data_IF_514577762811
#
_entry.id   IF_514577762811
#
_cell.length_a   1.000
_cell.length_b   1.000
_cell.length_c   1.000
_cell.angle_alpha   90.00
_cell.angle_beta   90.00
_cell.angle_gamma   90.00
#
_symmetry.space_group_name_H-M   'P 1'
#
loop_
_entity.id
_entity.type
_entity.pdbx_description
1 polymer ?
#
# COMPACT_ATOMS: atom_id res chain seq x y z
N UNK A 1 9.74 3.87 26.79
CA UNK A 1 9.96 4.04 25.20
C UNK A 1 10.76 2.70 24.99
N UNK A 2 10.25 2.02 24.36
CA UNK A 2 10.75 0.63 23.92
C UNK A 2 11.94 1.49 22.61
N UNK A 3 13.17 0.87 22.86
CA UNK A 3 14.47 0.97 21.75
C UNK A 3 14.08 0.02 20.88
N UNK A 4 13.89 0.05 19.60
CA UNK A 4 14.22 -0.48 18.75
C UNK A 4 15.34 -1.75 18.64
N UNK A 5 15.43 -3.01 18.18
CA UNK A 5 16.50 -4.15 18.27
C UNK A 5 17.85 -3.41 17.46
N UNK A 6 19.24 -3.64 17.68
CA UNK A 6 20.13 -2.76 16.31
C UNK A 6 19.71 -3.66 14.68
N UNK A 7 19.32 -4.78 14.83
CA UNK A 7 18.87 -5.42 13.27
C UNK A 7 17.96 -4.15 12.80
N UNK A 8 17.02 -3.77 13.31
CA UNK A 8 15.56 -2.85 12.89
C UNK A 8 16.55 -1.65 12.59
N UNK A 9 17.44 -0.90 13.01
CA UNK A 9 18.03 0.26 12.75
C UNK A 9 19.33 -0.10 11.22
N UNK A 10 19.47 -1.21 11.42
CA UNK A 10 20.48 -1.72 10.41
C UNK A 10 19.49 -2.37 8.60
N UNK A 11 18.17 -2.37 8.82
CA UNK A 11 17.32 -2.37 8.42
C UNK A 11 16.79 -1.08 7.81
N UNK A 12 17.00 -0.18 8.11
CA UNK A 12 16.42 1.10 8.15
C UNK A 12 17.17 1.71 7.36
N UNK A 13 18.97 1.60 8.03
CA UNK A 13 20.15 2.04 6.93
C UNK A 13 20.02 1.68 5.79
N UNK A 14 19.78 0.31 5.81
CA UNK A 14 20.07 0.09 4.46
C UNK A 14 19.29 -0.05 2.82
N UNK A 15 17.54 0.09 3.70
CA UNK A 15 16.38 0.72 2.68
C UNK A 15 17.01 2.72 2.44
N UNK A 16 17.66 2.86 3.25
CA UNK A 16 17.58 4.49 2.98
C UNK A 16 19.18 4.51 2.35
N UNK A 17 19.90 3.28 2.15
CA UNK A 17 21.17 3.63 1.34
C UNK A 17 20.60 3.27 -0.42
N UNK A 18 20.44 2.36 -0.41
CA UNK A 18 19.09 2.03 -1.50
C UNK A 18 18.53 3.41 -2.43
N UNK A 19 17.70 3.88 -1.30
CA UNK A 19 16.83 4.96 -1.87
C UNK A 19 18.07 6.21 -1.87
N UNK A 20 18.89 6.39 -1.28
CA UNK A 20 19.99 7.51 -1.89
C UNK A 20 20.80 6.89 -2.75
N UNK A 21 21.26 6.11 -3.18
CA UNK A 21 21.65 5.29 -4.81
C UNK A 21 20.49 5.56 -5.78
N UNK A 22 19.52 5.30 -5.48
CA UNK A 22 18.86 4.75 -6.95
C UNK A 22 17.62 5.64 -7.09
N UNK A 23 17.12 6.59 -5.56
CA UNK A 23 15.78 7.53 -5.94
C UNK A 23 14.66 7.05 -5.47
N UNK A 24 14.55 5.01 -5.53
CA UNK A 24 13.36 4.55 -5.18
C UNK A 24 13.99 3.27 -4.26
N UNK A 25 13.03 2.64 -3.54
CA UNK A 25 13.14 1.67 -2.60
C UNK A 25 12.56 0.47 -3.65
N UNK A 26 13.51 -0.54 -4.03
CA UNK A 26 12.96 -1.53 -4.35
C UNK A 26 12.23 -2.89 -4.26
N UNK A 27 11.42 -3.43 -4.58
CA UNK A 27 10.46 -4.92 -4.18
C UNK A 27 10.87 -5.66 -3.36
N UNK A 28 12.16 -5.84 -3.61
CA UNK A 28 13.03 -6.65 -3.16
C UNK A 28 13.39 -6.35 -1.46
N UNK A 29 13.80 -5.03 -1.29
CA UNK A 29 14.15 -4.55 -0.05
C UNK A 29 12.93 -4.27 1.02
N UNK A 30 11.65 -3.95 -0.08
CA UNK A 30 10.58 -4.09 0.52
C UNK A 30 10.22 -5.32 1.63
N UNK A 31 10.14 -6.35 0.45
CA UNK A 31 10.03 -7.69 0.73
C UNK A 31 10.99 -8.01 2.01
N UNK A 32 12.49 -7.59 1.91
CA UNK A 32 13.12 -8.01 3.17
C UNK A 32 12.91 -7.53 4.41
N UNK A 33 12.45 -6.39 4.14
CA UNK A 33 11.83 -5.34 5.24
C UNK A 33 10.93 -6.03 5.97
N UNK A 34 9.72 -6.47 5.13
CA UNK A 34 8.45 -7.30 5.95
C UNK A 34 9.40 -8.50 6.23
N UNK A 35 9.97 -9.29 5.88
CA UNK A 35 10.56 -10.82 6.50
C UNK A 35 11.16 -10.04 7.76
N UNK A 36 12.09 -9.31 8.12
CA UNK A 36 12.27 -9.29 9.02
C UNK A 36 11.47 -8.20 10.39
N UNK A 37 10.30 -8.01 9.87
CA UNK A 37 9.46 -7.05 11.06
C UNK A 37 8.42 -8.39 11.70
N UNK A 38 8.48 -9.41 10.99
CA UNK A 38 8.04 -10.79 11.65
C UNK A 38 9.02 -11.11 13.09
N UNK A 39 8.23 -11.23 14.39
CA UNK A 39 9.12 -11.64 15.70
C UNK A 39 9.25 -12.90 15.36
N UNK A 40 10.85 -13.55 15.19
CA UNK A 40 11.26 -14.73 14.84
C UNK A 40 10.58 -15.53 16.30
N UNK A 41 9.91 -15.04 17.10
CA UNK A 41 8.90 -15.63 18.26
C UNK A 41 7.55 -15.95 18.36
N UNK A 42 7.12 -15.26 17.19
CA UNK A 42 5.67 -14.85 17.56
C UNK A 42 4.73 -16.29 16.92
N UNK A 43 3.99 -17.19 17.75
CA UNK A 43 3.13 -18.42 17.23
C UNK A 43 1.97 -18.09 17.89
N UNK A 44 0.82 -17.72 16.57
CA UNK A 44 1.19 -17.85 15.03
C UNK A 44 2.03 -16.19 14.40
N UNK A 45 2.82 -16.43 13.55
CA UNK A 45 3.15 -15.43 12.70
C UNK A 45 2.25 -13.97 12.94
N UNK A 46 2.90 -12.95 13.00
CA UNK A 46 1.52 -11.50 13.05
C UNK A 46 2.47 -10.85 12.47
N UNK A 47 3.06 -11.10 11.24
CA UNK A 47 3.50 -10.41 9.94
C UNK A 47 2.91 -9.67 9.53
N UNK A 48 1.33 -10.60 9.03
CA UNK A 48 0.36 -9.91 8.58
C UNK A 48 -0.40 -8.74 9.32
N UNK A 49 -0.55 -8.55 10.56
CA UNK A 49 -0.94 -7.12 11.15
C UNK A 49 -0.09 -6.40 11.19
N UNK A 50 1.78 -6.51 10.86
CA UNK A 50 2.39 -5.14 10.75
C UNK A 50 2.14 -4.51 9.33
N UNK A 51 1.92 -5.94 8.48
CA UNK A 51 1.65 -5.35 7.00
C UNK A 51 0.35 -4.66 6.80
N UNK A 52 -0.50 -5.29 7.11
CA UNK A 52 -2.12 -4.36 7.16
C UNK A 52 -1.54 -3.32 8.47
N UNK A 53 -1.29 -2.93 8.83
CA UNK A 53 -0.63 -1.46 9.12
C UNK A 53 -0.55 -0.86 8.64
N UNK A 54 0.97 -1.12 7.79
CA UNK A 54 1.46 -0.41 6.93
C UNK A 54 0.77 0.23 5.48
N UNK A 55 0.06 -1.27 5.55
CA UNK A 55 -1.17 -1.09 4.30
C UNK A 55 -2.42 -0.05 4.59
N UNK A 56 -2.61 0.42 6.03
CA UNK A 56 -3.50 1.09 6.33
C UNK A 56 -3.07 2.79 6.44
N UNK A 57 -1.87 2.83 7.32
CA UNK A 57 -1.09 4.00 6.73
C UNK A 57 -0.67 4.73 5.39
N UNK A 58 -0.62 3.48 4.53
CA UNK A 58 -0.63 4.25 3.78
C UNK A 58 -1.88 4.06 2.81
N UNK A 59 -2.82 3.84 2.80
CA UNK A 59 -4.06 4.36 2.42
C UNK A 59 -4.60 5.63 3.38
N UNK A 60 -4.41 5.57 4.62
CA UNK A 60 -4.70 6.85 5.14
C UNK A 60 -4.27 7.90 4.47
N UNK A 61 -2.95 8.20 4.17
CA UNK A 61 -2.10 9.38 3.17
C UNK A 61 -2.52 9.30 2.13
N UNK A 62 -3.44 8.96 1.17
CA UNK A 62 -4.18 8.90 -0.16
C UNK A 62 -5.10 9.21 -0.07
N UNK A 63 -6.53 8.76 0.90
CA UNK A 63 -7.50 9.02 0.84
C UNK A 63 -8.04 10.70 0.78
N UNK A 64 -6.78 11.74 1.48
CA UNK A 64 -7.31 13.53 0.87
C UNK A 64 -7.14 13.39 -0.59
N UNK A 65 -6.54 12.84 -1.60
CA UNK A 65 -6.67 12.91 -2.93
C UNK A 65 -7.39 12.12 -3.09
N UNK A 66 -8.36 11.02 -2.92
CA UNK A 66 -9.75 10.71 -3.27
C UNK A 66 -10.88 11.77 -3.11
N UNK A 67 -10.54 11.90 -1.72
CA UNK A 67 -11.93 13.15 -1.66
C UNK A 67 -11.74 14.52 -1.86
N UNK A 68 -10.58 14.66 -2.87
CA UNK A 68 -10.28 15.99 -2.90
C UNK A 68 -11.66 16.24 -4.83
N UNK A 69 -11.40 14.83 -5.26
CA UNK A 69 -12.35 14.37 -6.49
C UNK A 69 -13.44 14.29 -6.83
N UNK A 70 -13.92 13.52 -5.12
CA UNK A 70 -15.60 13.61 -4.69
C UNK A 70 -16.42 14.18 -5.48
N UNK A 71 -16.26 15.70 -5.24
CA UNK A 71 -17.12 16.33 -5.95
C UNK A 71 -17.84 16.57 -7.59
N UNK A 72 -16.85 15.59 -8.37
CA UNK A 72 -16.49 15.12 -9.75
C UNK A 72 -17.21 14.15 -9.85
N UNK A 73 -17.01 12.78 -8.94
CA UNK A 73 -16.92 11.40 -9.75
C UNK A 73 -18.64 11.45 -8.75
N UNK A 74 -19.21 11.69 -8.21
CA UNK A 74 -20.58 11.80 -7.83
C UNK A 74 -20.66 10.79 -6.27
N UNK A 75 -21.66 11.12 -5.63
CA UNK A 75 -21.89 10.37 -4.70
C UNK A 75 -21.94 8.86 -4.41
N UNK A 76 -22.02 7.87 -4.95
CA UNK A 76 -22.48 6.78 -5.45
C UNK A 76 -21.42 6.14 -4.06
N UNK A 77 -19.65 6.42 -5.14
CA UNK A 77 -18.65 5.26 -4.57
C UNK A 77 -17.80 6.26 -3.82
N UNK A 78 -18.77 7.35 -2.90
CA UNK A 78 -17.70 8.22 -1.97
C UNK A 78 -17.04 7.43 -1.60
N UNK A 79 -17.75 6.19 -0.52
CA UNK A 79 -16.62 6.08 0.43
C UNK A 79 -16.22 4.93 0.69
N UNK A 80 -15.58 3.40 -1.04
CA UNK A 80 -15.47 2.74 -0.70
C UNK A 80 -14.15 2.50 -0.27
N UNK A 81 -13.12 3.70 -0.51
CA UNK A 81 -11.90 3.70 0.35
C UNK A 81 -11.69 3.64 1.77
N UNK A 82 -12.98 4.64 1.97
CA UNK A 82 -12.88 4.62 3.56
C UNK A 82 -13.82 3.12 4.12
N UNK A 83 -14.50 2.74 3.33
CA UNK A 83 -15.13 1.37 3.91
C UNK A 83 -13.18 -0.26 3.34
N UNK A 84 -12.74 0.27 2.67
CA UNK A 84 -11.62 -0.47 2.86
C UNK A 84 -10.81 0.11 4.19
N UNK A 85 -10.53 0.91 4.25
CA UNK A 85 -9.69 1.20 5.89
C UNK A 85 -9.85 0.74 6.66
N UNK A 86 -11.66 0.63 6.89
CA UNK A 86 -11.87 0.54 8.13
C UNK A 86 -12.03 -1.48 8.22
N UNK A 87 -12.26 -1.93 6.74
CA UNK A 87 -12.00 -3.48 6.71
C UNK A 87 -10.79 -4.14 7.27
N UNK A 88 -9.51 -3.42 6.63
CA UNK A 88 -8.35 -3.61 6.78
C UNK A 88 -8.07 -3.63 8.22
N UNK A 89 -8.35 -2.34 9.19
CA UNK A 89 -8.72 -1.84 10.76
C UNK A 89 -9.27 -3.06 12.02
N UNK A 90 -10.49 -3.96 10.88
CA UNK A 90 -11.23 -5.03 11.51
C UNK A 90 -10.38 -5.35 11.71
N UNK A 91 -9.58 -6.45 10.36
CA UNK A 91 -8.99 -7.44 10.47
C UNK A 91 -7.85 -7.32 11.28
N UNK A 92 -6.66 -6.39 11.02
CA UNK A 92 -5.36 -5.85 11.78
C UNK A 92 -5.98 -5.89 13.78
N UNK A 93 -7.43 -5.76 14.01
CA UNK A 93 -7.66 -5.56 15.41
C UNK A 93 -8.17 -6.82 15.98
N UNK A 94 -8.04 -8.22 15.13
CA UNK A 94 -8.49 -9.61 15.03
C UNK A 94 -10.55 -9.66 15.72
N UNK A 95 -11.23 -8.38 15.18
CA UNK A 95 -12.52 -8.00 14.73
C UNK A 95 -12.92 -9.12 13.63
N UNK A 96 -12.60 -9.08 12.45
CA UNK A 96 -12.87 -9.46 11.05
C UNK A 96 -13.21 -11.23 11.19
N UNK A 97 -14.41 -11.57 10.24
CA UNK A 97 -14.64 -12.66 9.84
C UNK A 97 -13.67 -12.88 7.99
N UNK A 98 -12.57 -13.66 8.57
CA UNK A 98 -11.69 -13.76 7.54
C UNK A 98 -12.65 -14.02 5.94
N UNK A 99 -13.24 -15.25 6.19
CA UNK A 99 -13.92 -15.95 5.22
C UNK A 99 -14.69 -14.39 4.29
N UNK A 100 -15.52 -13.92 5.42
CA UNK A 100 -16.78 -12.50 4.64
C UNK A 100 -15.44 -11.60 3.99
N UNK A 101 -14.02 -11.18 4.85
CA UNK A 101 -13.47 -10.48 4.31
C UNK A 101 -12.95 -10.71 3.12
N UNK A 102 -12.79 -12.15 3.20
CA UNK A 102 -12.29 -12.43 1.34
C UNK A 102 -13.15 -12.46 0.30
N UNK A 103 -14.57 -12.81 0.85
CA UNK A 103 -15.61 -12.22 -0.19
C UNK A 103 -15.60 -10.85 -0.57
N UNK A 104 -15.91 -10.02 0.77
CA UNK A 104 -15.97 -8.63 0.37
C UNK A 104 -14.64 -8.08 -0.25
N UNK A 105 -13.51 -8.63 -0.41
CA UNK A 105 -12.51 -8.02 -0.87
C UNK A 105 -12.14 -8.44 -2.45
N UNK A 106 -12.89 -9.63 -3.17
CA UNK A 106 -13.43 -9.98 -4.07
C UNK A 106 -14.78 -8.87 -4.64
N UNK A 107 -15.28 -8.94 -4.02
CA UNK A 107 -16.43 -7.98 -4.69
C UNK A 107 -16.11 -6.64 -5.04
N UNK A 108 -15.59 -6.49 -4.02
CA UNK A 108 -14.81 -4.68 -4.27
C UNK A 108 -13.87 -4.60 -5.16
N UNK A 109 -13.21 -5.80 -5.50
CA UNK A 109 -12.14 -5.94 -7.25
C UNK A 109 -12.97 -5.77 -8.24
N UNK A 110 -14.59 -6.27 -8.11
CA UNK A 110 -15.03 -6.19 -9.25
C UNK A 110 -16.12 -4.75 -9.36
N UNK A 111 -16.13 -4.23 -8.24
CA UNK A 111 -17.18 -2.79 -8.61
C UNK A 111 -16.34 -1.97 -8.17
N UNK A 112 -14.71 -1.77 -8.07
CA UNK A 112 -13.84 -1.12 -8.73
C UNK A 112 -13.07 -1.03 -9.92
N UNK A 113 -13.73 -2.01 -10.81
CA UNK A 113 -13.31 -1.80 -12.16
C UNK A 113 -14.29 -0.58 -12.96
N UNK A 114 -15.46 -0.60 -12.62
CA UNK A 114 -16.22 0.11 -12.59
C UNK A 114 -16.11 1.88 -12.33
N UNK A 115 -15.84 2.03 -11.04
CA UNK A 115 -14.84 2.97 -10.98
C UNK A 115 -13.96 3.50 -11.59
N UNK A 116 -13.24 2.97 -11.89
CA UNK A 116 -11.65 2.75 -13.21
C UNK A 116 -12.30 3.34 -14.00
N UNK A 117 -13.12 2.84 -14.34
CA UNK A 117 -13.84 3.37 -16.16
C UNK A 117 -14.83 4.58 -15.93
N UNK A 118 -14.99 4.94 -14.69
CA UNK A 118 -15.49 6.15 -14.56
C UNK A 118 -14.56 7.59 -14.18
N UNK A 119 -13.65 6.87 -13.78
CA UNK A 119 -12.74 8.22 -13.69
C UNK A 119 -11.73 8.30 -15.27
N UNK A 120 -11.59 7.50 -15.75
CA UNK A 120 -10.95 7.23 -17.34
C UNK A 120 -12.36 8.41 -18.15
N UNK A 121 -13.47 8.32 -17.89
CA UNK A 121 -14.44 9.02 -18.45
C UNK A 121 -14.25 10.75 -18.41
N UNK A 122 -13.59 10.51 -17.12
CA UNK A 122 -13.19 11.86 -16.57
C UNK A 122 -11.92 12.77 -16.48
N UNK A 123 -10.72 11.59 -17.34
CA UNK A 123 -9.30 12.00 -17.33
C UNK A 123 -9.01 13.27 -17.37
N UNK A 124 -9.63 14.20 -17.71
CA UNK A 124 -9.77 15.48 -18.24
C UNK A 124 -9.80 16.57 -17.15
N UNK A 125 -10.11 15.98 -16.19
CA UNK A 125 -11.23 16.78 -14.42
C UNK A 125 -10.53 15.50 -13.72
N UNK A 126 -10.22 14.73 -13.72
CA UNK A 126 -9.75 13.57 -12.31
C UNK A 126 -8.58 13.16 -13.54
N UNK A 127 -7.55 12.82 -12.77
CA UNK A 127 -5.88 12.34 -12.62
C UNK A 127 -6.16 10.90 -12.40
N UNK A 128 -6.21 10.15 -13.63
CA UNK A 128 -5.83 8.59 -13.90
C UNK A 128 -5.52 7.71 -12.52
N UNK A 129 -4.51 8.32 -11.73
CA UNK A 129 -3.79 8.43 -10.18
C UNK A 129 -4.42 8.10 -9.38
N UNK A 130 -5.91 8.57 -9.19
CA UNK A 130 -6.90 8.58 -7.96
C UNK A 130 -7.58 7.28 -7.77
N UNK A 131 -7.41 6.82 -9.14
CA UNK A 131 -8.56 5.31 -9.28
C UNK A 131 -7.61 3.91 -8.41
N UNK A 132 -5.91 4.36 -8.49
CA UNK A 132 -4.94 3.66 -7.15
C UNK A 132 -5.28 3.93 -5.99
N UNK A 133 -6.58 4.60 -5.71
CA UNK A 133 -6.30 4.84 -4.03
C UNK A 133 -7.58 3.39 -3.53
N UNK A 134 -8.32 3.13 -4.94
CA UNK A 134 -9.23 1.89 -4.16
C UNK A 134 -8.50 0.58 -4.05
N UNK A 135 -7.72 0.60 -5.39
CA UNK A 135 -6.20 -0.70 -5.27
C UNK A 135 -5.31 -0.39 -3.98
N UNK A 136 -4.99 0.67 -3.53
CA UNK A 136 -3.71 0.74 -2.41
C UNK A 136 -4.86 0.06 -1.32
N UNK A 137 -6.92 0.50 -1.17
CA UNK A 137 -7.09 -0.16 -0.57
C UNK A 137 -7.44 -1.57 -0.10
N UNK A 138 -7.88 -2.61 -1.45
CA UNK A 138 -7.85 -3.74 -1.60
C UNK A 138 -6.53 -4.25 -1.42
N UNK A 139 -5.36 -4.41 -2.11
CA UNK A 139 -4.21 -4.79 -1.94
C UNK A 139 -3.66 -4.78 -0.24
N UNK A 140 -3.92 -3.51 0.14
CA UNK A 140 -4.13 -3.65 2.00
C UNK A 140 -4.98 -4.44 2.56
N UNK A 141 -6.09 -4.79 2.80
CA UNK A 141 -6.88 -5.57 3.06
C UNK A 141 -6.35 -7.05 2.69
N UNK A 142 -6.03 -7.49 1.51
CA UNK A 142 -5.18 -8.88 1.24
C UNK A 142 -4.06 -8.98 2.15
N UNK A 143 -3.31 -8.11 2.40
CA UNK A 143 -2.05 -7.94 3.15
C UNK A 143 -2.16 -8.32 4.04
N UNK A 144 -3.54 -7.43 5.25
CA UNK A 144 -3.83 -7.62 6.09
C UNK A 144 -4.70 -9.07 6.89
N UNK A 145 -4.48 -9.76 5.64
CA UNK A 145 -5.41 -11.10 6.12
C UNK A 145 -4.16 -12.24 5.44
N UNK A 146 -2.85 -11.66 5.47
CA UNK A 146 -1.76 -12.26 5.39
C UNK A 146 -1.61 -13.00 3.97
N UNK A 147 -1.99 -12.17 2.79
CA UNK A 147 -1.83 -12.67 1.38
C UNK A 147 -0.01 -11.85 1.53
N UNK A 148 0.38 -12.92 0.53
CA UNK A 148 1.65 -11.52 0.13
C UNK A 148 1.93 -11.60 -1.37
N UNK A 149 1.96 -10.68 -1.81
CA UNK A 149 1.67 -9.71 -2.87
C UNK A 149 3.24 -9.76 -3.84
N UNK A 150 4.44 -9.97 -3.02
CA UNK A 150 5.76 -9.55 -3.17
C UNK A 150 6.25 -10.57 -3.86
N UNK A 151 6.13 -11.42 -3.08
CA UNK A 151 6.91 -13.25 -4.10
C UNK A 151 6.58 -13.78 -4.78
N UNK A 152 5.59 -12.96 -5.27
CA UNK A 152 5.04 -13.80 -6.18
C UNK A 152 5.57 -13.38 -7.91
N UNK A 153 6.83 -12.42 -7.53
CA UNK A 153 7.61 -11.66 -8.51
C UNK A 153 8.43 -12.38 -9.17
N UNK A 154 9.20 -13.64 -8.73
CA UNK A 154 10.10 -14.09 -9.16
C UNK A 154 9.73 -14.94 -10.63
N UNK A 155 8.99 -15.09 -11.30
CA UNK A 155 8.12 -15.44 -12.16
C UNK A 155 8.21 -14.61 -13.45
N UNK A 156 8.42 -13.21 -13.24
CA UNK A 156 8.30 -11.94 -14.00
C UNK A 156 9.23 -11.44 -14.98
N UNK A 157 9.28 -11.40 -16.23
CA UNK A 157 10.41 -11.01 -17.04
C UNK A 157 10.71 -9.59 -16.60
N UNK A 158 11.82 -9.18 -17.54
CA UNK A 158 12.51 -7.68 -16.97
C UNK A 158 11.60 -6.72 -17.04
N UNK A 159 10.70 -6.73 -17.86
CA UNK A 159 9.80 -6.06 -18.40
C UNK A 159 8.94 -5.58 -17.59
N UNK A 160 8.50 -6.08 -16.46
CA UNK A 160 7.79 -6.35 -15.95
C UNK A 160 7.55 -5.64 -14.11
N UNK A 161 9.31 -5.16 -14.37
CA UNK A 161 9.86 -5.09 -13.02
C UNK A 161 9.53 -3.12 -12.70
N UNK A 162 8.57 -2.61 -13.67
CA UNK A 162 8.54 -1.25 -13.76
C UNK A 162 7.36 -1.08 -13.46
N UNK A 163 5.88 -2.40 -13.27
CA UNK A 163 4.39 -2.31 -12.35
C UNK A 163 5.37 -1.89 -10.91
N UNK A 164 4.86 -0.89 -10.26
CA UNK A 164 4.54 -0.25 -9.23
C UNK A 164 3.46 -0.08 -8.22
N UNK A 165 3.26 -1.92 -8.69
CA UNK A 165 2.04 -2.00 -8.13
C UNK A 165 2.24 -3.36 -6.89
N UNK A 166 3.06 -3.86 -6.42
CA UNK A 166 3.04 -5.58 -5.92
C UNK A 166 2.80 -5.19 -4.42
N UNK A 167 2.54 -4.41 -3.56
CA UNK A 167 2.18 -4.03 -2.65
C UNK A 167 0.98 -2.93 -2.48
N UNK A 168 0.57 -2.27 -1.47
CA UNK A 168 -0.39 -1.34 -0.67
C UNK A 168 0.37 -0.05 -1.07
N UNK A 169 1.61 -0.11 -0.14
CA UNK A 169 2.20 0.82 0.15
C UNK A 169 2.84 1.63 -1.76
N UNK A 170 3.15 0.37 -2.53
CA UNK A 170 4.09 1.22 -3.44
C UNK A 170 2.53 1.52 -4.57
N UNK A 171 1.33 0.82 -4.15
CA UNK A 171 0.09 1.63 -5.10
C UNK A 171 0.45 2.89 -4.77
N UNK A 172 0.13 3.25 -3.49
CA UNK A 172 0.03 4.67 -2.82
C UNK A 172 1.00 5.74 -3.17
N UNK A 173 1.88 4.76 -3.54
CA UNK A 173 3.29 5.92 -4.12
C UNK A 173 3.06 6.40 -5.41
N UNK A 174 2.11 5.82 -6.02
CA UNK A 174 1.39 5.94 -7.61
C UNK A 174 0.71 7.11 -7.66
N UNK A 175 -0.64 7.08 -6.44
CA UNK A 175 -1.57 8.15 -6.39
C UNK A 175 -0.52 9.67 -5.93
N UNK A 176 0.21 9.59 -5.22
CA UNK A 176 1.16 10.70 -4.96
C UNK A 176 1.98 11.11 -5.90
N UNK A 177 2.62 10.51 -6.27
CA UNK A 177 4.11 10.69 -7.61
C UNK A 177 3.67 10.63 -8.75
N UNK A 178 2.48 10.00 -9.46
CA UNK A 178 2.37 9.71 -10.75
C UNK A 178 3.01 8.31 -11.33
N UNK A 179 3.30 8.16 -12.12
CA UNK A 179 3.31 7.04 -13.18
C UNK A 179 2.30 5.65 -12.94
N UNK A 180 2.28 4.46 -13.03
CA UNK A 180 1.78 3.54 -13.37
C UNK A 180 1.20 3.63 -14.88
N UNK A 181 0.17 2.96 -14.97
CA UNK A 181 -0.11 2.72 -16.33
C UNK A 181 -1.05 4.09 -16.99
N UNK A 182 -0.83 5.27 -16.30
CA UNK A 182 -1.77 6.62 -16.13
C UNK A 182 -1.56 7.16 -17.09
N UNK A 183 -0.44 7.69 -18.14
CA UNK A 183 0.43 8.60 -19.02
C UNK A 183 0.80 9.52 -17.99
N UNK A 184 0.86 10.08 -16.59
CA UNK A 184 1.42 10.90 -15.93
C UNK A 184 2.99 10.58 -15.04
N UNK A 185 3.60 11.33 -15.81
CA UNK A 185 5.09 11.29 -15.37
C UNK A 185 5.24 11.07 -13.78
N UNK A 186 6.33 10.09 -13.47
CA UNK A 186 6.74 10.14 -12.04
C UNK A 186 7.48 11.65 -11.71
N UNK A 187 6.65 12.24 -10.35
CA UNK A 187 7.29 13.07 -9.51
C UNK A 187 8.56 12.37 -8.65
N UNK A 188 10.00 12.03 -9.19
CA UNK A 188 11.13 11.93 -8.40
C UNK A 188 11.17 12.16 -7.31
N UNK A 189 10.79 13.46 -6.68
CA UNK A 189 11.08 14.02 -5.41
C UNK A 189 10.14 13.49 -4.62
N UNK A 190 8.34 13.75 -5.32
CA UNK A 190 7.70 13.45 -4.48
C UNK A 190 8.07 11.52 -3.81
N UNK A 191 8.61 10.69 -4.88
CA UNK A 191 8.97 9.73 -4.86
C UNK A 191 10.09 9.21 -3.57
N UNK A 192 10.55 9.98 -3.91
CA UNK A 192 12.07 9.85 -3.11
C UNK A 192 11.47 10.16 -1.41
N UNK A 193 10.50 11.29 -1.26
CA UNK A 193 10.04 11.58 0.19
C UNK A 193 8.98 10.77 0.77
N UNK A 194 8.43 9.89 -0.21
CA UNK A 194 7.26 9.07 -0.23
C UNK A 194 7.97 7.65 0.48
N UNK A 195 9.14 7.19 0.13
CA UNK A 195 9.99 6.44 0.58
C UNK A 195 10.80 6.24 1.82
N UNK A 196 11.35 7.46 1.58
CA UNK A 196 11.68 7.85 2.79
C UNK A 196 10.79 8.27 4.01
N UNK A 197 9.51 8.69 4.07
CA UNK A 197 8.55 8.79 5.02
C UNK A 197 8.58 7.25 5.74
N UNK A 198 8.14 6.47 4.50
CA UNK A 198 7.92 5.05 4.53
C UNK A 198 8.54 4.09 5.83
N UNK A 199 10.37 4.60 5.24
CA UNK A 199 11.37 3.72 5.78
C UNK A 199 11.41 4.50 7.59
N UNK A 200 11.35 5.97 7.50
CA UNK A 200 11.65 6.13 8.70
C UNK A 200 10.36 6.90 9.30
N UNK A 201 9.14 6.88 9.27
CA UNK A 201 8.07 6.93 9.72
C UNK A 201 7.17 5.55 9.84
N UNK A 202 6.46 5.32 8.61
CA UNK A 202 5.44 4.61 8.62
C UNK A 202 5.73 3.09 9.20
N UNK A 203 7.43 2.27 8.82
CA UNK A 203 7.92 0.85 8.78
C UNK A 203 7.90 0.96 10.74
N UNK A 204 8.54 1.63 11.56
CA UNK A 204 8.81 1.81 12.75
C UNK A 204 7.34 1.96 13.91
N UNK A 205 6.36 3.00 13.22
CA UNK A 205 5.00 3.21 13.63
C UNK A 205 4.31 2.02 13.68
N UNK A 206 4.03 1.05 12.59
CA UNK A 206 3.86 -0.06 12.21
C UNK A 206 3.84 -1.04 13.12
N UNK A 207 5.14 -1.08 12.97
CA UNK A 207 5.85 -1.93 14.51
C UNK A 207 5.51 -1.71 15.59
N UNK A 208 5.62 -0.81 15.75
CA UNK A 208 5.44 -0.22 17.53
C UNK A 208 3.97 -0.61 18.24
N UNK A 209 2.71 -0.55 16.85
CA UNK A 209 1.55 -1.25 17.69
C UNK A 209 1.50 -2.46 17.91
N UNK A 210 2.70 -3.46 17.99
CA UNK A 210 2.33 -4.68 18.42
C UNK A 210 2.51 -4.86 19.75
#
# INVERSE_FOLDING_TARGET
MSSYPDWFYDMIQYGLTELEEHGILSPQTRLAIYERLDPMDSDPPNIHIIRGRIALYALERVLPVWKAHLPILGDEDDQLPMMLANAIREVIEGRANLPDMWAYANEQWHLSSSIVEEIFEYHDEVPNTVAYVIETGIKGLLESMGLETLKEVEMWSEEDHMRFTDDAAATAAIVLCGGGDTGIPVDVQKLYEYWRWWLIELVPRAWQGT
#
